data_IF_724336925279
#
_entry.id   IF_724336925279
#
_cell.length_a   1.000
_cell.length_b   1.000
_cell.length_c   1.000
_cell.angle_alpha   90.00
_cell.angle_beta   90.00
_cell.angle_gamma   90.00
#
_symmetry.space_group_name_H-M   'P 1'
#
loop_
_entity.id
_entity.type
_entity.pdbx_description
1 polymer ?
#
# COMPACT_ATOMS: atom_id res chain seq x y z
N UNK A 1 -32.40 -20.64 30.52
CA UNK A 1 -30.87 -20.83 29.70
C UNK A 1 -30.47 -20.12 28.95
N UNK A 2 -29.70 -19.47 28.84
CA UNK A 2 -28.97 -18.48 27.75
C UNK A 2 -28.81 -18.93 26.61
N UNK A 3 -28.66 -18.33 24.97
CA UNK A 3 -28.43 -19.11 24.19
C UNK A 3 -27.28 -19.91 24.07
N UNK A 4 -26.96 -21.24 23.74
CA UNK A 4 -25.76 -21.14 23.44
C UNK A 4 -24.44 -20.90 22.58
N UNK A 5 -24.14 -19.58 23.28
CA UNK A 5 -23.25 -19.52 21.97
C UNK A 5 -22.80 -19.87 20.66
N UNK A 6 -22.79 -20.08 19.57
CA UNK A 6 -22.54 -20.64 18.27
C UNK A 6 -21.41 -19.73 17.51
N UNK A 7 -20.16 -20.26 17.51
CA UNK A 7 -19.08 -19.46 16.70
C UNK A 7 -19.56 -19.69 14.83
N UNK A 8 -19.38 -20.98 14.56
CA UNK A 8 -19.80 -21.02 13.34
C UNK A 8 -20.66 -20.40 12.91
N UNK A 9 -22.28 -20.04 13.93
CA UNK A 9 -23.15 -18.97 13.27
C UNK A 9 -22.62 -18.11 12.63
N UNK A 10 -21.85 -17.51 13.59
CA UNK A 10 -21.49 -16.40 13.43
C UNK A 10 -20.60 -15.55 12.36
N UNK A 11 -19.83 -16.88 11.91
CA UNK A 11 -18.72 -16.96 10.80
C UNK A 11 -19.34 -16.69 9.60
N UNK A 12 -20.33 -17.93 9.64
CA UNK A 12 -21.30 -18.13 8.21
C UNK A 12 -22.21 -16.88 8.25
N UNK A 13 -22.36 -16.34 9.21
CA UNK A 13 -23.44 -15.26 8.76
C UNK A 13 -22.55 -14.00 8.42
N UNK A 14 -21.26 -13.55 8.86
CA UNK A 14 -20.57 -12.72 8.34
C UNK A 14 -19.93 -13.05 6.82
N UNK A 15 -19.44 -13.84 6.96
CA UNK A 15 -19.10 -14.26 5.24
C UNK A 15 -20.26 -14.44 4.28
N UNK A 16 -21.49 -14.62 4.22
CA UNK A 16 -22.52 -14.90 3.60
C UNK A 16 -22.97 -13.37 3.43
N UNK A 17 -23.39 -12.52 4.04
CA UNK A 17 -23.09 -11.05 4.53
C UNK A 17 -22.06 -10.41 3.36
N UNK A 18 -20.39 -11.05 3.62
CA UNK A 18 -19.63 -10.41 2.64
C UNK A 18 -19.94 -10.62 1.42
N UNK A 19 -20.31 -12.07 0.78
CA UNK A 19 -20.45 -11.93 -0.17
C UNK A 19 -21.65 -11.49 -1.33
N UNK A 20 -22.85 -11.69 -0.21
CA UNK A 20 -24.40 -10.65 -0.66
C UNK A 20 -23.76 -9.70 -1.02
N UNK A 21 -23.59 -8.42 0.19
CA UNK A 21 -23.31 -7.24 0.07
C UNK A 21 -22.19 -6.42 -1.09
N UNK A 22 -21.24 -7.56 -1.47
CA UNK A 22 -19.90 -6.95 -2.05
C UNK A 22 -19.63 -7.65 -3.65
N UNK A 23 -20.10 -9.54 -3.39
CA UNK A 23 -19.36 -9.99 -4.41
C UNK A 23 -20.65 -9.78 -5.21
N UNK A 24 -21.98 -10.50 -4.84
CA UNK A 24 -23.07 -11.07 -6.19
C UNK A 24 -24.19 -10.14 -6.14
N UNK A 25 -24.70 -8.94 -5.17
CA UNK A 25 -25.55 -8.87 -4.76
C UNK A 25 -27.19 -9.42 -4.30
N UNK A 26 -27.19 -10.90 -3.96
CA UNK A 26 -27.83 -11.66 -3.62
C UNK A 26 -27.53 -12.71 -2.80
N UNK A 27 -28.84 -12.50 -1.60
CA UNK A 27 -28.89 -12.78 -0.29
C UNK A 27 -29.00 -14.15 -0.71
N UNK A 28 -27.77 -15.06 0.26
CA UNK A 28 -27.82 -16.75 -0.28
C UNK A 28 -27.24 -17.22 1.08
N UNK A 29 -26.99 -18.79 1.26
CA UNK A 29 -25.96 -19.22 1.80
C UNK A 29 -24.65 -19.67 1.44
N UNK A 30 -23.85 -18.82 0.64
CA UNK A 30 -22.52 -19.19 0.28
C UNK A 30 -21.38 -19.90 1.08
N UNK A 31 -21.58 -19.83 2.41
CA UNK A 31 -21.12 -20.65 3.14
C UNK A 31 -21.23 -22.11 3.22
N UNK A 32 -22.35 -22.53 3.44
CA UNK A 32 -22.92 -23.86 3.16
C UNK A 32 -22.72 -24.56 1.64
N UNK A 33 -22.28 -24.03 0.81
CA UNK A 33 -22.39 -24.04 -0.99
C UNK A 33 -20.51 -24.46 -0.68
N UNK A 34 -19.80 -23.97 -0.07
CA UNK A 34 -18.10 -24.04 0.18
C UNK A 34 -17.68 -25.65 1.18
N UNK A 35 -16.57 -26.01 0.69
CA UNK A 35 -16.13 -27.29 1.44
C UNK A 35 -14.93 -26.47 2.18
N UNK A 36 -14.27 -26.85 2.67
CA UNK A 36 -13.02 -26.52 4.07
C UNK A 36 -11.77 -25.85 2.54
N UNK A 37 -11.47 -27.13 2.14
CA UNK A 37 -10.64 -27.20 0.75
C UNK A 37 -10.88 -25.35 0.19
N UNK A 38 -12.15 -25.34 -0.26
CA UNK A 38 -12.38 -24.16 -1.18
C UNK A 38 -12.25 -22.65 -0.33
N UNK A 39 -12.67 -22.74 0.80
CA UNK A 39 -11.92 -21.48 1.76
C UNK A 39 -10.29 -21.60 2.27
N UNK A 40 -9.57 -22.51 1.85
CA UNK A 40 -7.96 -23.19 1.44
C UNK A 40 -7.42 -21.79 0.37
N UNK A 41 -8.52 -22.03 -0.48
CA UNK A 41 -8.33 -21.91 -1.92
C UNK A 41 -8.62 -20.10 -2.15
N UNK A 42 -9.47 -19.69 -1.24
CA UNK A 42 -10.05 -18.21 -1.14
C UNK A 42 -8.68 -18.15 -0.30
N UNK A 43 -8.10 -18.22 0.34
CA UNK A 43 -6.43 -17.77 1.07
C UNK A 43 -5.84 -17.58 0.73
N UNK A 44 -5.27 -18.77 -1.19
CA UNK A 44 -4.18 -18.80 -1.59
C UNK A 44 -4.70 -17.17 -2.75
N UNK A 45 -5.95 -17.15 -2.93
CA UNK A 45 -6.41 -16.45 -4.32
C UNK A 45 -6.03 -14.69 -3.27
N UNK A 46 -5.77 -15.07 -1.68
CA UNK A 46 -5.51 -13.69 -1.14
C UNK A 46 -4.35 -12.43 -1.07
N UNK A 47 -3.88 -13.45 -1.85
CA UNK A 47 -2.27 -12.96 -2.53
C UNK A 47 -2.72 -12.56 -3.49
N UNK A 48 -3.14 -12.64 -4.61
CA UNK A 48 -3.58 -11.53 -6.22
C UNK A 48 -4.59 -10.67 -5.49
N UNK A 49 -5.00 -10.84 -4.84
CA UNK A 49 -6.20 -9.70 -4.24
C UNK A 49 -5.38 -8.86 -3.88
N UNK A 50 -4.04 -8.80 -3.02
CA UNK A 50 -3.38 -8.60 -2.83
C UNK A 50 -2.40 -6.98 -3.76
N UNK A 51 -2.17 -8.21 -4.62
CA UNK A 51 -1.57 -7.77 -5.57
C UNK A 51 -1.82 -6.72 -6.70
N UNK A 52 -3.49 -6.95 -6.81
CA UNK A 52 -4.14 -5.96 -7.54
C UNK A 52 -4.19 -4.95 -6.81
N UNK A 53 -4.64 -4.70 -5.25
CA UNK A 53 -4.64 -3.63 -4.85
C UNK A 53 -3.29 -2.74 -5.30
N UNK A 54 -2.51 -3.55 -4.45
CA UNK A 54 -0.69 -2.76 -4.99
C UNK A 54 -0.89 -2.10 -6.29
N UNK A 55 -1.44 -3.25 -6.98
CA UNK A 55 -0.80 -2.66 -8.51
C UNK A 55 -1.57 -1.07 -8.88
N UNK A 56 -3.17 -1.59 -8.28
CA UNK A 56 -3.75 -0.55 -8.35
C UNK A 56 -3.65 1.23 -7.40
N UNK A 57 -3.09 0.94 -6.47
CA UNK A 57 -2.34 1.99 -5.94
C UNK A 57 -1.18 2.64 -6.47
N UNK A 58 -0.71 1.60 -6.76
CA UNK A 58 0.99 1.97 -7.58
C UNK A 58 0.53 2.77 -8.89
N UNK A 59 -0.67 2.53 -9.68
CA UNK A 59 -1.35 3.05 -11.17
C UNK A 59 -1.53 4.66 -10.61
N UNK A 60 -2.61 4.82 -9.17
CA UNK A 60 -2.78 5.84 -8.73
C UNK A 60 -1.83 6.77 -8.21
N UNK A 61 -0.30 6.43 -7.54
CA UNK A 61 0.27 7.24 -7.25
C UNK A 61 1.10 7.56 -8.70
N UNK A 62 1.14 6.54 -9.91
CA UNK A 62 1.90 6.82 -11.03
C UNK A 62 1.08 8.55 -11.58
N UNK A 63 -0.53 8.33 -11.48
CA UNK A 63 -1.27 10.33 -11.89
C UNK A 63 -0.92 11.07 -10.62
N UNK A 64 -0.88 10.46 -9.35
CA UNK A 64 -0.50 11.98 -8.33
C UNK A 64 0.75 12.13 -8.84
N UNK A 65 1.65 11.84 -8.98
CA UNK A 65 3.07 12.29 -9.83
C UNK A 65 2.82 12.99 -10.86
N UNK A 66 2.00 12.19 -12.28
CA UNK A 66 2.21 13.04 -13.19
C UNK A 66 1.20 14.25 -12.58
N UNK A 67 0.51 14.86 -12.33
CA UNK A 67 0.09 15.95 -12.05
C UNK A 67 0.72 17.09 -11.18
N UNK A 68 1.95 16.56 -10.58
CA UNK A 68 2.76 17.40 -10.22
C UNK A 68 4.11 17.25 -10.62
N UNK A 69 4.62 16.77 -11.52
CA UNK A 69 5.92 16.89 -12.43
C UNK A 69 5.67 16.84 -13.70
N UNK A 70 5.63 18.21 -14.58
CA UNK A 70 5.72 18.03 -16.02
C UNK A 70 6.07 16.71 -16.79
N UNK A 71 7.45 16.29 -16.60
CA UNK A 71 8.44 15.12 -17.44
C UNK A 71 7.18 14.16 -17.07
N UNK A 72 7.09 13.70 -15.98
CA UNK A 72 5.79 12.52 -15.71
C UNK A 72 5.03 12.32 -16.86
N UNK A 73 4.04 13.52 -16.58
CA UNK A 73 2.63 14.19 -17.70
C UNK A 73 3.65 13.89 -18.98
N UNK A 74 4.74 14.20 -19.52
CA UNK A 74 4.84 14.19 -20.69
C UNK A 74 5.26 12.82 -21.24
N UNK A 75 5.82 11.70 -20.52
CA UNK A 75 5.95 10.77 -20.46
C UNK A 75 4.90 9.49 -20.00
N UNK A 76 4.07 9.83 -19.56
CA UNK A 76 3.28 8.95 -18.73
C UNK A 76 2.99 7.11 -19.48
N UNK A 77 2.92 7.56 -20.73
CA UNK A 77 2.21 6.16 -21.13
C UNK A 77 3.49 5.38 -21.21
N UNK A 78 4.45 5.63 -21.27
CA UNK A 78 5.64 5.03 -21.41
C UNK A 78 5.83 4.58 -19.51
N UNK A 79 5.73 5.48 -18.70
CA UNK A 79 6.15 5.10 -17.14
C UNK A 79 5.12 4.12 -16.78
N UNK A 80 3.48 4.03 -17.28
CA UNK A 80 2.81 3.42 -17.31
C UNK A 80 2.96 1.88 -17.49
N UNK A 81 3.07 1.79 -18.68
CA UNK A 81 3.60 0.83 -19.53
C UNK A 81 4.77 -0.22 -18.43
N UNK A 82 5.57 0.16 -18.17
CA UNK A 82 6.72 -0.11 -17.07
C UNK A 82 6.25 -0.57 -15.65
N UNK A 83 4.82 0.19 -15.33
CA UNK A 83 4.52 -0.46 -14.02
C UNK A 83 3.54 -1.68 -14.64
N UNK A 84 3.17 -1.56 -15.73
CA UNK A 84 1.84 -2.97 -16.63
C UNK A 84 3.09 -3.98 -16.13
N UNK A 85 4.48 -3.81 -16.93
CA UNK A 85 5.80 -5.16 -17.55
C UNK A 85 6.37 -5.53 -16.10
N UNK A 86 6.69 -4.62 -14.72
CA UNK A 86 6.97 -5.17 -13.96
C UNK A 86 6.42 -6.22 -12.93
N UNK A 87 7.32 -7.12 -12.68
CA UNK A 87 6.77 -8.23 -12.00
C UNK A 87 6.62 -6.98 -10.43
N UNK A 88 6.23 -7.85 -9.58
CA UNK A 88 5.94 -7.39 -7.78
C UNK A 88 7.39 -7.97 -7.45
N UNK A 89 8.61 -6.96 -7.29
CA UNK A 89 9.92 -7.37 -6.85
C UNK A 89 11.28 -7.55 -7.97
N UNK A 90 11.20 -6.84 -8.83
CA UNK A 90 11.92 -7.19 -10.04
C UNK A 90 13.03 -5.71 -10.33
N UNK A 91 12.05 -4.62 -10.20
CA UNK A 91 13.29 -2.93 -9.98
C UNK A 91 13.30 -2.71 -8.54
N UNK A 92 13.33 -3.13 -7.37
CA UNK A 92 13.44 -3.01 -6.39
C UNK A 92 12.39 -2.21 -5.53
N UNK A 93 12.32 -0.82 -6.26
CA UNK A 93 11.22 -0.01 -6.20
C UNK A 93 9.67 -0.28 -6.89
N UNK A 94 8.30 -0.20 -6.06
CA UNK A 94 6.96 -0.12 -6.92
C UNK A 94 6.33 0.97 -7.97
N UNK A 95 7.61 2.14 -8.21
CA UNK A 95 7.66 2.65 -8.70
C UNK A 95 8.93 3.72 -8.84
N UNK A 96 9.47 3.68 -10.10
CA UNK A 96 10.96 4.74 -10.47
C UNK A 96 10.57 5.42 -12.07
N UNK A 97 11.00 6.44 -11.80
CA UNK A 97 11.04 7.32 -12.88
C UNK A 97 12.75 8.18 -13.24
N UNK A 98 13.30 7.50 -14.42
CA UNK A 98 14.55 8.09 -14.68
C UNK A 98 14.28 9.17 -16.36
N UNK A 99 14.88 10.16 -15.64
CA UNK A 99 14.91 11.32 -16.79
C UNK A 99 15.19 12.64 -15.93
N UNK A 100 14.78 13.80 -16.66
CA UNK A 100 15.09 14.98 -16.29
C UNK A 100 14.83 15.04 -14.57
N UNK A 101 13.77 14.08 -14.42
CA UNK A 101 13.84 13.82 -12.90
C UNK A 101 13.82 12.87 -12.67
N UNK A 102 14.00 12.53 -11.40
CA UNK A 102 14.14 11.08 -10.81
C UNK A 102 13.23 11.25 -9.81
N UNK A 103 12.62 9.66 -9.47
CA UNK A 103 11.37 9.46 -8.54
C UNK A 103 11.34 8.10 -8.53
N UNK A 104 11.53 7.65 -6.79
CA UNK A 104 11.23 6.46 -6.64
C UNK A 104 10.12 6.29 -5.13
N UNK A 105 9.38 5.28 -5.52
CA UNK A 105 8.38 5.01 -4.87
C UNK A 105 8.06 3.63 -4.37
N UNK A 106 7.66 3.52 -2.73
CA UNK A 106 7.34 2.11 -2.16
C UNK A 106 5.41 2.40 -1.98
N UNK A 107 4.79 1.08 -2.08
CA UNK A 107 3.64 1.40 -1.84
C UNK A 107 2.81 0.38 -1.03
N UNK A 108 2.48 0.76 0.01
CA UNK A 108 1.60 -0.58 1.13
C UNK A 108 0.82 -0.25 1.02
N UNK A 109 -0.21 -1.48 1.29
CA UNK A 109 -1.55 -1.40 1.28
C UNK A 109 -1.81 -2.01 2.24
N UNK A 110 -0.93 -2.30 3.07
CA UNK A 110 -1.71 -2.95 4.30
C UNK A 110 -2.33 -2.31 5.49
N UNK A 111 -3.94 -3.07 5.68
CA UNK A 111 -4.70 -2.52 6.22
C UNK A 111 -4.05 -2.27 8.02
N UNK A 112 -4.18 -1.52 8.60
CA UNK A 112 -3.62 -1.37 10.23
C UNK A 112 -4.44 -2.21 10.42
N UNK A 113 -3.70 -2.94 11.94
CA UNK A 113 -4.33 -3.97 13.12
C UNK A 113 -4.65 -3.13 14.20
N UNK A 114 -5.43 -3.79 14.84
CA UNK A 114 -5.53 -2.95 16.26
C UNK A 114 -6.90 -1.90 16.04
N UNK A 115 -7.91 -2.43 15.81
CA UNK A 115 -9.12 -0.97 15.33
C UNK A 115 -8.63 0.02 14.07
N UNK A 116 -7.42 -0.37 13.66
CA UNK A 116 -6.52 0.20 12.48
C UNK A 116 -6.20 1.42 13.27
N UNK A 117 -5.60 1.74 14.14
CA UNK A 117 -4.94 3.04 14.54
C UNK A 117 -3.55 3.02 14.91
N UNK A 118 -2.93 1.70 14.60
CA UNK A 118 -1.50 1.46 14.73
C UNK A 118 -1.14 -0.14 13.77
N UNK A 119 0.12 0.49 12.83
CA UNK A 119 0.87 -0.64 12.49
C UNK A 119 1.07 -1.84 13.40
N UNK A 120 1.03 -3.41 13.02
CA UNK A 120 1.39 -4.02 13.79
C UNK A 120 2.94 -4.21 13.72
N UNK A 121 3.64 -5.10 14.28
CA UNK A 121 4.98 -4.94 14.75
C UNK A 121 6.19 -5.09 12.87
N UNK A 122 5.56 -6.32 12.49
CA UNK A 122 5.80 -6.87 10.99
C UNK A 122 5.25 -5.13 9.98
N UNK A 123 4.36 -5.12 10.26
CA UNK A 123 3.77 -3.88 9.37
C UNK A 123 4.81 -2.63 9.55
N UNK A 124 5.07 -2.36 10.74
CA UNK A 124 5.51 -1.15 10.78
C UNK A 124 7.48 -1.84 10.18
N UNK A 125 7.91 -2.66 10.28
CA UNK A 125 9.26 -3.28 10.23
C UNK A 125 9.30 -2.98 9.00
N UNK A 126 8.43 -3.45 8.10
CA UNK A 126 8.17 -3.62 6.47
C UNK A 126 8.79 -1.98 6.25
N UNK A 127 7.24 -1.08 6.47
CA UNK A 127 6.93 -0.27 6.18
C UNK A 127 8.80 0.71 6.54
N UNK A 128 9.20 0.32 7.74
CA UNK A 128 10.70 1.31 7.92
C UNK A 128 11.55 0.60 7.07
N UNK A 129 11.61 -0.29 6.52
CA UNK A 129 12.51 -0.95 5.75
C UNK A 129 12.78 0.05 4.56
N UNK A 130 11.47 -0.25 4.32
CA UNK A 130 11.58 0.78 3.00
C UNK A 130 11.56 2.11 3.00
N UNK A 131 11.20 2.95 3.95
CA UNK A 131 12.08 4.15 4.25
C UNK A 131 13.28 4.36 4.22
N UNK A 132 13.93 3.44 4.70
CA UNK A 132 15.45 3.16 4.71
C UNK A 132 15.63 2.85 3.14
N UNK A 133 14.94 1.66 2.46
CA UNK A 133 15.79 1.48 1.09
C UNK A 133 15.31 2.53 0.30
N UNK A 134 14.25 4.19 0.74
CA UNK A 134 14.33 4.81 -0.18
C UNK A 134 15.12 6.02 0.23
N UNK A 135 15.54 6.16 1.27
CA UNK A 135 17.01 6.94 1.65
C UNK A 135 18.27 6.95 1.14
N UNK A 136 18.51 5.51 1.25
CA UNK A 136 19.87 4.89 1.64
C UNK A 136 19.88 3.93 -0.02
N UNK A 137 18.87 3.63 -0.50
CA UNK A 137 19.28 2.93 -1.56
C UNK A 137 19.02 1.00 -1.88
N UNK A 138 18.01 0.74 -2.16
CA UNK A 138 17.85 -0.74 -2.59
C UNK A 138 19.18 -1.49 -3.23
N UNK A 139 19.40 -3.00 -2.38
CA UNK A 139 20.47 -3.51 -3.81
C UNK A 139 20.23 -4.00 -4.75
N UNK A 140 18.87 -4.03 -4.88
CA UNK A 140 18.40 -4.35 -6.60
C UNK A 140 18.13 -3.24 -7.56
N UNK A 141 18.24 -2.28 -6.97
CA UNK A 141 17.66 -0.88 -7.67
C UNK A 141 19.42 0.29 -7.99
N UNK A 142 19.91 0.11 -9.03
CA UNK A 142 21.04 0.18 -9.12
C UNK A 142 21.25 1.33 -10.59
N UNK A 143 19.97 1.51 -10.88
CA UNK A 143 19.46 2.51 -11.78
C UNK A 143 19.19 4.02 -11.57
N UNK A 144 19.15 4.41 -9.82
CA UNK A 144 18.80 5.56 -9.85
C UNK A 144 19.70 5.94 -8.10
N UNK A 145 20.11 6.65 -8.13
CA UNK A 145 20.96 7.01 -7.17
C UNK A 145 19.71 7.75 -6.16
N UNK A 146 19.37 7.62 -5.09
CA UNK A 146 18.67 7.83 -4.23
C UNK A 146 18.63 9.43 -3.78
N UNK A 147 19.60 9.88 -3.48
CA UNK A 147 20.21 11.84 -3.18
C UNK A 147 19.65 12.56 -4.10
N UNK A 148 19.55 12.04 -5.39
CA UNK A 148 19.11 12.90 -6.58
C UNK A 148 17.54 12.46 -6.86
N UNK A 149 16.39 11.83 -6.39
CA UNK A 149 15.81 11.42 -6.48
C UNK A 149 14.58 12.16 -5.70
N UNK A 150 13.39 12.10 -5.94
CA UNK A 150 12.09 11.99 -5.17
C UNK A 150 11.71 11.67 -4.62
N UNK A 151 11.00 10.89 -3.15
CA UNK A 151 11.13 9.48 -2.71
C UNK A 151 9.52 9.96 -1.88
N UNK A 152 8.75 8.90 -2.12
CA UNK A 152 7.55 8.64 -2.13
C UNK A 152 7.22 7.20 -1.27
N UNK A 153 6.68 7.29 0.08
CA UNK A 153 6.26 6.19 1.21
C UNK A 153 4.30 6.32 0.28
N UNK A 154 4.13 5.45 -0.46
CA UNK A 154 2.86 5.06 -0.46
C UNK A 154 1.88 4.71 0.30
N UNK A 155 1.00 5.06 1.21
CA UNK A 155 -0.02 4.55 1.78
C UNK A 155 -1.39 4.36 1.53
N UNK A 156 -1.96 2.92 1.12
CA UNK A 156 -3.45 3.14 1.06
C UNK A 156 -4.39 3.59 2.18
N UNK A 157 -5.15 4.38 1.53
CA UNK A 157 -5.65 5.06 2.60
C UNK A 157 -7.39 4.48 2.98
N UNK A 158 -7.14 4.09 4.22
CA UNK A 158 -8.56 3.39 4.77
C UNK A 158 -9.45 4.14 5.40
N UNK A 159 -9.19 5.72 5.26
CA UNK A 159 -9.48 6.59 5.97
C UNK A 159 -8.83 7.05 7.73
N UNK A 160 -9.60 7.76 8.02
CA UNK A 160 -8.98 8.02 9.80
C UNK A 160 -8.19 7.20 10.23
N UNK A 161 -7.98 6.24 10.30
CA UNK A 161 -7.57 5.41 11.27
C UNK A 161 -6.24 5.15 10.21
N UNK A 162 -5.88 5.32 9.25
CA UNK A 162 -4.75 5.63 8.26
C UNK A 162 -3.98 5.97 8.75
N UNK A 163 -4.45 7.38 8.33
CA UNK A 163 -3.92 8.81 9.00
C UNK A 163 -3.17 8.70 10.50
N UNK A 164 -4.01 8.47 11.35
CA UNK A 164 -3.81 7.91 13.00
C UNK A 164 -2.75 6.77 13.17
N UNK A 165 -2.71 6.03 12.43
CA UNK A 165 -1.60 4.87 12.49
C UNK A 165 -0.17 5.50 11.78
N UNK A 166 -0.20 6.01 10.88
CA UNK A 166 1.06 6.98 10.17
C UNK A 166 1.73 7.89 11.07
N UNK A 167 0.41 8.73 11.44
CA UNK A 167 1.13 9.52 13.00
C UNK A 167 2.17 9.44 14.18
N UNK A 168 1.18 7.87 14.61
CA UNK A 168 1.83 6.67 15.83
C UNK A 168 3.01 6.36 15.00
N UNK A 169 3.45 5.71 13.92
CA UNK A 169 4.39 5.12 13.06
C UNK A 169 5.66 6.37 13.13
N UNK A 170 5.43 7.53 12.63
CA UNK A 170 6.45 8.68 12.55
C UNK A 170 6.62 9.09 14.15
N UNK A 171 5.51 9.34 15.13
CA UNK A 171 6.15 9.48 16.58
C UNK A 171 6.96 8.28 17.00
N UNK A 172 7.33 7.37 16.57
CA UNK A 172 7.98 5.62 16.84
C UNK A 172 9.33 5.51 16.09
N UNK A 173 9.48 6.85 15.03
CA UNK A 173 10.67 6.18 14.51
C UNK A 173 12.18 6.87 15.26
N UNK A 174 13.40 5.98 14.99
CA UNK A 174 14.10 6.78 15.67
C UNK A 174 14.62 7.82 14.88
N UNK A 175 15.44 9.16 15.41
CA UNK A 175 15.24 10.41 15.32
C UNK A 175 15.98 10.70 14.02
N UNK A 176 17.16 9.88 13.63
CA UNK A 176 17.43 10.09 12.26
C UNK A 176 16.70 10.14 11.18
N UNK A 177 15.60 9.22 11.60
CA UNK A 177 14.17 8.80 10.17
C UNK A 177 13.39 10.18 10.83
N UNK A 178 12.96 10.33 11.74
CA UNK A 178 11.93 11.10 11.89
C UNK A 178 12.26 12.86 11.40
N UNK A 179 13.64 13.25 11.14
CA UNK A 179 13.40 14.21 10.38
C UNK A 179 13.46 14.34 9.31
N UNK A 180 13.69 13.36 8.42
CA UNK A 180 13.47 12.93 7.10
C UNK A 180 12.58 12.14 6.29
N UNK A 181 11.21 12.00 7.12
CA UNK A 181 10.53 11.52 7.13
C UNK A 181 9.07 12.91 7.22
N UNK A 182 8.04 12.82 6.37
CA UNK A 182 7.26 14.21 6.35
C UNK A 182 5.55 13.11 5.92
N UNK A 183 4.66 13.57 6.25
CA UNK A 183 3.56 13.42 5.81
C UNK A 183 3.35 14.74 4.72
N UNK A 184 3.43 14.36 3.46
CA UNK A 184 2.88 15.41 2.28
C UNK A 184 1.35 16.02 2.15
N UNK A 185 1.53 17.50 2.38
CA UNK A 185 0.73 18.52 2.27
C UNK A 185 0.68 19.19 1.14
N UNK A 186 -0.79 19.29 0.52
CA UNK A 186 -0.97 20.12 -0.70
C UNK A 186 -0.39 21.17 -0.55
N UNK A 187 0.02 21.81 -1.60
CA UNK A 187 0.84 22.84 -1.88
C UNK A 187 2.25 23.13 -1.06
N UNK A 188 2.59 21.60 -0.41
CA UNK A 188 4.29 21.48 0.23
C UNK A 188 5.01 21.64 -0.87
N UNK A 189 6.07 22.24 -1.06
CA UNK A 189 7.78 22.28 -1.56
C UNK A 189 7.91 20.68 -1.41
N UNK A 190 8.09 19.64 -2.24
CA UNK A 190 8.82 18.25 -2.94
C UNK A 190 10.05 18.29 -2.53
N UNK A 191 10.75 17.72 -1.56
CA UNK A 191 12.57 17.67 -1.64
C UNK A 191 12.69 16.63 -1.78
N UNK A 192 14.07 16.50 -1.91
CA UNK A 192 15.19 15.00 -2.64
C UNK A 192 15.74 14.73 -0.92
N UNK A 193 15.79 15.29 -0.14
CA UNK A 193 16.88 14.82 1.59
C UNK A 193 15.38 13.95 2.03
N UNK A 194 14.09 14.57 1.91
CA UNK A 194 13.25 13.57 2.44
C UNK A 194 12.45 12.50 1.40
N UNK A 195 11.72 11.72 2.43
CA UNK A 195 10.45 10.81 2.07
C UNK A 195 9.35 11.39 2.46
N UNK A 196 8.35 11.49 1.46
CA UNK A 196 6.93 12.14 1.60
C UNK A 196 6.72 10.86 1.75
N UNK A 197 5.20 10.33 3.03
CA UNK A 197 4.17 9.85 2.51
C UNK A 197 3.16 10.51 2.35
N UNK A 198 2.37 9.87 0.85
CA UNK A 198 1.02 10.19 0.47
C UNK A 198 -0.05 9.06 0.42
N UNK A 199 -1.11 9.13 0.97
CA UNK A 199 -2.20 8.98 0.60
C UNK A 199 -2.80 8.59 -0.66
N UNK A 200 -3.34 7.23 -0.49
CA UNK A 200 -3.61 6.69 -1.82
C UNK A 200 -5.10 6.30 -1.86
N UNK A 201 -6.00 6.23 -2.53
CA UNK A 201 -7.16 6.17 -2.67
C UNK A 201 -6.95 5.06 -4.01
#
# INVERSE_FOLDING_TARGET
MGPHYNREAELRERFNRFVSDKITGIVDDYYARLKVEDFEDIKTTLRDINNIITYKATVRLLEWVRDRFPYVRDNYEFHLDQVLKTKPNDNGYDLTVVGDVNIIAEVKCNRPINDGYKFGSQQKAGIVKDIQGLLNGKSKATSVDPTQAFKFAAIYDFGDRTISAVNHLIRNLSTDLKERVTIYKEGQLLTKDKVHIVFIK
#
